data_IF_481545507781
#
_entry.id   IF_481545507781
#
_cell.length_a   1.000
_cell.length_b   1.000
_cell.length_c   1.000
_cell.angle_alpha   90.00
_cell.angle_beta   90.00
_cell.angle_gamma   90.00
#
_symmetry.space_group_name_H-M   'P 1'
#
loop_
_entity.id
_entity.type
_entity.pdbx_description
1 polymer ?
#
# COMPACT_ATOMS: atom_id res chain seq x y z
N UNK A 1 2.39 -9.88 -1.17
CA UNK A 1 2.52 -10.19 -2.32
C UNK A 1 1.92 -11.24 -2.85
N UNK A 2 1.92 -12.47 -2.62
CA UNK A 2 1.22 -13.55 -3.42
C UNK A 2 -0.24 -13.42 -3.85
N UNK A 3 -1.35 -12.76 -2.97
CA UNK A 3 -2.75 -12.16 -3.37
C UNK A 3 -2.94 -11.34 -4.45
N UNK A 4 -1.61 -10.07 -4.48
CA UNK A 4 -1.91 -9.23 -5.88
C UNK A 4 -1.39 -9.98 -7.11
N UNK A 5 -0.27 -10.68 -6.59
CA UNK A 5 0.54 -11.41 -7.70
C UNK A 5 -0.69 -12.76 -8.59
N UNK A 6 -2.02 -13.17 -7.89
CA UNK A 6 -2.40 -13.94 -8.15
C UNK A 6 -3.83 -12.83 -8.70
N UNK A 7 -3.90 -11.86 -8.92
CA UNK A 7 -4.40 -10.74 -9.93
C UNK A 7 -3.60 -10.52 -10.77
N UNK A 8 -2.36 -11.14 -11.35
CA UNK A 8 -1.68 -10.65 -12.52
C UNK A 8 -0.70 -10.27 -11.88
N UNK A 9 0.89 -10.87 -12.73
CA UNK A 9 2.11 -9.92 -12.43
C UNK A 9 2.55 -8.80 -12.78
N UNK A 10 1.71 -8.16 -13.77
CA UNK A 10 2.14 -6.51 -14.07
C UNK A 10 1.55 -5.72 -12.41
N UNK A 11 -0.19 -6.22 -12.22
CA UNK A 11 -0.45 -5.42 -11.38
C UNK A 11 0.97 -5.96 -10.15
N UNK A 12 0.93 -6.58 -9.68
CA UNK A 12 1.93 -7.13 -8.44
C UNK A 12 3.17 -6.30 -8.87
N UNK A 13 3.66 -5.96 -10.42
CA UNK A 13 4.80 -5.04 -10.70
C UNK A 13 4.57 -3.72 -10.19
N UNK A 14 3.27 -3.12 -10.66
CA UNK A 14 2.88 -2.04 -10.74
C UNK A 14 2.50 -1.20 -9.09
N UNK A 15 2.12 -2.42 -8.46
CA UNK A 15 2.07 -2.11 -6.81
C UNK A 15 3.50 -2.06 -6.15
N UNK A 16 4.28 -2.96 -6.61
CA UNK A 16 5.21 -2.87 -5.87
C UNK A 16 6.22 -1.37 -5.81
N UNK A 17 6.45 -1.13 -7.44
CA UNK A 17 7.50 -0.13 -7.71
C UNK A 17 6.45 0.91 -7.37
N UNK A 18 5.23 1.78 -7.26
CA UNK A 18 4.47 2.53 -6.55
C UNK A 18 5.16 2.71 -5.17
N UNK A 19 4.65 1.29 -4.90
CA UNK A 19 5.25 1.22 -3.24
C UNK A 19 6.22 1.66 -2.98
N UNK A 20 7.15 1.34 -3.26
CA UNK A 20 8.63 1.35 -3.29
C UNK A 20 9.67 2.83 -3.56
N UNK A 21 8.78 3.58 -4.92
CA UNK A 21 9.17 4.57 -4.58
C UNK A 21 8.45 5.87 -3.83
N UNK A 22 7.02 5.90 -3.66
CA UNK A 22 6.36 6.58 -2.41
C UNK A 22 6.99 6.22 -1.20
N UNK A 23 7.24 5.26 -0.81
CA UNK A 23 8.26 4.90 0.56
C UNK A 23 9.21 5.36 0.31
N UNK A 24 10.07 4.97 -0.66
CA UNK A 24 11.41 5.38 -0.51
C UNK A 24 11.50 7.35 -0.40
N UNK A 25 11.12 7.57 -1.47
CA UNK A 25 11.09 8.83 -1.46
C UNK A 25 10.65 10.08 -0.18
N UNK A 26 9.01 9.08 -0.08
CA UNK A 26 8.63 9.63 1.50
C UNK A 26 9.23 9.83 2.55
N UNK A 27 9.88 8.49 2.93
CA UNK A 27 11.23 8.24 3.82
C UNK A 27 12.24 9.17 3.85
N UNK A 28 12.79 9.28 2.78
CA UNK A 28 14.08 10.33 2.82
C UNK A 28 13.73 11.50 2.57
N UNK A 29 12.30 12.51 2.33
CA UNK A 29 12.47 13.88 2.65
C UNK A 29 11.65 13.83 3.90
N UNK A 30 11.11 13.42 4.54
CA UNK A 30 10.70 13.31 5.97
C UNK A 30 11.02 12.40 7.56
N UNK A 31 11.49 11.51 7.09
CA UNK A 31 12.65 10.97 8.22
C UNK A 31 14.08 12.16 8.95
N UNK A 32 13.87 12.12 9.92
CA UNK A 32 15.43 13.01 10.81
C UNK A 32 16.28 13.01 10.08
N UNK A 33 17.35 13.46 9.50
CA UNK A 33 18.86 13.68 9.31
C UNK A 33 19.59 12.70 10.13
N UNK A 34 20.77 11.98 9.48
CA UNK A 34 21.03 10.97 9.90
C UNK A 34 20.69 9.61 10.55
N UNK A 35 19.22 9.45 10.39
CA UNK A 35 18.62 7.98 10.09
C UNK A 35 18.80 6.67 8.62
N UNK A 36 18.85 5.77 9.49
CA UNK A 36 18.90 4.80 8.43
C UNK A 36 17.95 4.18 8.57
N UNK A 37 17.05 4.23 7.33
CA UNK A 37 15.81 3.47 7.11
C UNK A 37 16.05 2.24 5.98
N UNK A 38 15.89 1.02 6.18
CA UNK A 38 16.60 -0.16 5.51
C UNK A 38 15.45 -1.29 6.16
N UNK A 39 14.68 -2.20 4.70
CA UNK A 39 13.91 -3.07 4.52
C UNK A 39 13.27 -2.85 3.85
N UNK A 40 12.40 -4.59 3.47
CA UNK A 40 10.88 -4.80 2.57
C UNK A 40 9.71 -4.44 3.29
N UNK A 41 9.79 -4.01 4.71
CA UNK A 41 8.39 -3.72 5.84
C UNK A 41 7.87 -2.32 4.55
N UNK A 42 8.11 -1.62 4.56
CA UNK A 42 7.52 -0.35 3.88
C UNK A 42 6.53 -1.08 2.49
N UNK A 43 7.03 -2.17 1.85
CA UNK A 43 6.79 -3.01 0.90
C UNK A 43 5.49 -3.64 1.68
N UNK A 44 5.49 -4.34 2.91
CA UNK A 44 4.69 -5.12 3.40
C UNK A 44 3.22 -3.83 3.51
N UNK A 45 3.56 -2.69 4.44
CA UNK A 45 2.39 -1.66 4.65
C UNK A 45 1.78 -1.43 3.23
N UNK A 46 2.84 -0.80 2.63
CA UNK A 46 2.05 -0.62 1.20
C UNK A 46 1.15 -1.97 0.39
N UNK A 47 1.71 -3.01 0.45
CA UNK A 47 0.41 -4.53 -0.03
C UNK A 47 -0.81 -4.30 1.24
N UNK A 48 -0.16 -4.50 1.94
CA UNK A 48 -1.86 -4.27 2.97
C UNK A 48 -2.88 -3.41 2.25
N UNK A 49 -2.29 -2.07 2.68
CA UNK A 49 -3.36 -0.80 2.14
C UNK A 49 -3.53 -0.73 0.77
N UNK A 50 -2.57 -1.25 0.09
CA UNK A 50 -3.19 -1.50 -1.45
C UNK A 50 -4.57 -2.03 -1.56
N UNK A 51 -4.58 -3.56 -0.73
CA UNK A 51 -5.35 -4.46 -0.35
C UNK A 51 -6.71 -4.41 -0.13
N UNK A 52 -7.01 -3.30 1.14
CA UNK A 52 -7.80 -2.72 2.13
C UNK A 52 -8.75 -1.60 0.92
N UNK A 53 -7.35 -1.16 0.19
CA UNK A 53 -8.14 -0.33 -0.35
C UNK A 53 -8.76 -0.29 -1.82
N UNK A 54 -8.41 -1.30 -2.46
CA UNK A 54 -8.72 -2.10 -3.77
C UNK A 54 -10.46 -2.55 -3.79
N UNK A 55 -10.07 -3.12 -2.22
CA UNK A 55 -11.59 -3.92 -1.67
C UNK A 55 -12.81 -2.62 -2.21
N UNK A 56 -12.79 -1.36 -1.67
CA UNK A 56 -13.31 -0.20 -1.87
C UNK A 56 -13.65 0.48 -3.00
N UNK A 57 -12.42 0.50 -3.62
CA UNK A 57 -12.25 1.04 -5.57
C UNK A 57 -13.19 -0.25 -5.91
N UNK A 58 -12.71 -1.74 -6.10
CA UNK A 58 -13.67 -2.57 -6.85
C UNK A 58 -15.18 -2.32 -6.97
N UNK A 59 -15.35 -2.65 -5.42
CA UNK A 59 -17.19 -2.57 -5.19
C UNK A 59 -17.29 -4.44 -5.52
N UNK A 60 -16.50 -5.15 -5.62
CA UNK A 60 -17.06 -6.92 -5.72
C UNK A 60 -16.70 -7.34 -4.28
N UNK A 61 -17.71 -7.98 -4.19
CA UNK A 61 -17.55 -8.92 -3.25
C UNK A 61 -16.56 -9.40 -2.22
N UNK A 62 -15.86 -10.20 -3.74
CA UNK A 62 -14.91 -10.95 -3.65
C UNK A 62 -13.34 -10.03 -3.00
N UNK A 63 -13.30 -9.16 -3.55
CA UNK A 63 -12.40 -7.88 -3.29
C UNK A 63 -12.71 -7.55 -1.80
N UNK A 64 -13.62 -7.38 -1.31
CA UNK A 64 -13.86 -6.32 0.06
C UNK A 64 -13.55 -8.29 0.92
N UNK A 65 -14.01 -9.27 0.62
CA UNK A 65 -13.87 -10.41 1.54
C UNK A 65 -12.65 -10.81 1.98
N UNK A 66 -11.85 -10.24 0.95
CA UNK A 66 -10.00 -10.19 1.19
C UNK A 66 -9.54 -9.32 1.95
N UNK A 67 -9.99 -8.26 1.52
CA UNK A 67 -9.87 -6.98 2.32
C UNK A 67 -9.85 -7.40 3.82
N UNK A 68 -11.18 -7.67 4.56
CA UNK A 68 -11.54 -8.13 5.19
C UNK A 68 -10.94 -9.40 6.27
N UNK A 69 -10.18 -10.00 5.16
CA UNK A 69 -9.99 -11.41 5.81
C UNK A 69 -8.13 -10.93 5.99
N UNK A 70 -7.69 -10.33 5.18
CA UNK A 70 -6.32 -9.61 5.13
C UNK A 70 -6.42 -8.30 6.35
N UNK A 71 -7.10 -7.74 6.62
CA UNK A 71 -7.08 -6.80 7.68
C UNK A 71 -7.41 -7.82 9.40
N UNK A 72 -8.21 -9.12 9.20
CA UNK A 72 -8.61 -9.44 10.49
C UNK A 72 -7.02 -10.16 10.92
N UNK A 73 -6.46 -10.82 10.08
CA UNK A 73 -5.02 -11.43 10.24
C UNK A 73 -4.04 -11.01 10.33
N UNK A 74 -3.99 -9.91 9.71
CA UNK A 74 -2.26 -8.63 9.12
C UNK A 74 -2.47 -7.70 9.91
N UNK A 75 -4.17 -6.94 10.59
CA UNK A 75 -4.34 -5.45 11.07
C UNK A 75 -3.46 -5.38 12.36
N UNK A 76 -2.96 -6.41 13.11
CA UNK A 76 -2.04 -5.75 14.02
C UNK A 76 -0.59 -5.57 13.60
N UNK A 77 -0.39 -5.54 11.77
CA UNK A 77 0.60 -4.65 11.58
C UNK A 77 0.78 -3.29 11.33
N UNK A 78 -0.58 -2.81 10.95
CA UNK A 78 -0.72 -1.01 11.57
C UNK A 78 -0.23 -0.44 12.81
N UNK A 79 -0.10 -1.25 14.29
CA UNK A 79 0.88 -0.78 15.19
C UNK A 79 1.97 -0.51 14.77
N UNK A 80 2.68 -0.67 13.50
CA UNK A 80 4.16 -0.16 13.38
C UNK A 80 3.70 0.93 12.62
N UNK A 81 2.54 1.61 12.35
CA UNK A 81 2.71 2.92 11.83
C UNK A 81 3.25 4.08 13.10
N UNK A 82 3.07 3.75 14.24
CA UNK A 82 3.15 4.32 15.26
C UNK A 82 4.32 4.61 15.52
N UNK A 83 5.08 5.79 16.16
CA UNK A 83 6.49 6.69 16.29
C UNK A 83 6.90 5.15 17.56
N UNK A 84 7.96 4.60 16.81
CA UNK A 84 8.26 4.03 18.03
C UNK A 84 10.05 3.75 17.84
N UNK A 85 10.90 4.11 18.92
CA UNK A 85 12.30 3.51 18.78
C UNK A 85 12.84 2.65 18.06
N UNK A 86 13.95 2.66 17.22
CA UNK A 86 14.16 1.47 16.35
C UNK A 86 13.70 0.63 15.51
N UNK A 87 12.23 1.66 14.98
CA UNK A 87 11.49 1.00 13.91
C UNK A 87 11.46 2.19 13.10
N UNK A 88 11.30 1.73 11.55
CA UNK A 88 11.07 2.84 10.71
C UNK A 88 9.93 2.77 10.01
N UNK A 89 8.91 3.57 11.28
CA UNK A 89 7.73 3.75 11.14
C UNK A 89 7.00 4.96 9.89
N UNK A 90 8.05 5.89 9.88
CA UNK A 90 7.91 6.98 8.46
C UNK A 90 8.01 6.03 7.48
N UNK A 91 8.67 5.04 7.18
CA UNK A 91 8.84 4.66 6.59
C UNK A 91 7.71 3.27 6.28
N UNK A 92 7.05 2.97 7.25
CA UNK A 92 5.76 1.95 7.39
C UNK A 92 4.95 3.20 6.83
N UNK A 93 4.54 4.19 7.18
CA UNK A 93 3.81 5.37 6.96
C UNK A 93 3.37 5.56 5.06
N UNK A 94 4.78 6.02 4.73
CA UNK A 94 5.04 6.11 3.37
C UNK A 94 4.49 4.94 2.43
N UNK A 95 5.29 4.02 3.07
CA UNK A 95 4.50 2.28 2.53
C UNK A 95 3.36 1.97 2.60
N UNK A 96 2.58 2.71 3.06
CA UNK A 96 0.68 2.39 3.40
C UNK A 96 0.41 3.30 2.56
N UNK A 97 1.29 4.77 2.52
CA UNK A 97 0.43 5.64 1.71
C UNK A 97 0.54 5.39 -0.10
N UNK A 98 1.89 4.72 -0.14
CA UNK A 98 2.23 4.39 -1.58
C UNK A 98 1.63 3.27 -2.14
N UNK A 99 0.89 2.36 -1.03
CA UNK A 99 -0.50 1.34 -1.46
C UNK A 99 -1.31 2.09 -1.84
N UNK A 100 -1.73 3.28 -0.89
CA UNK A 100 -3.13 3.83 -1.62
C UNK A 100 -3.35 4.63 -2.75
N UNK A 101 -2.22 5.23 -3.28
CA UNK A 101 -1.63 5.91 -4.72
C UNK A 101 -1.93 4.54 -5.25
N UNK A 102 -1.47 3.54 -5.53
CA UNK A 102 -1.22 2.24 -6.51
C UNK A 102 -2.75 1.97 -6.40
N UNK A 103 -3.59 1.82 -5.43
CA UNK A 103 -4.91 1.53 -5.55
C UNK A 103 -5.61 2.64 -6.06
N UNK A 104 -5.34 3.71 -5.94
CA UNK A 104 -6.11 4.56 -6.62
C UNK A 104 -5.86 5.00 -8.09
N UNK A 105 -4.45 4.80 -8.44
CA UNK A 105 -4.14 5.22 -10.22
C UNK A 105 -4.07 3.79 -10.46
N UNK A 106 -4.31 3.08 -9.90
CA UNK A 106 -5.16 1.69 -11.36
C UNK A 106 -6.32 1.09 -11.01
N UNK A 107 -6.84 1.49 -10.39
CA UNK A 107 -8.61 1.26 -9.72
C UNK A 107 -8.98 2.75 -9.93
N UNK A 108 -8.76 3.76 -9.44
CA UNK A 108 -9.56 5.17 -9.12
C UNK A 108 -9.94 5.75 -10.74
N UNK A 109 -9.65 5.58 -11.69
CA UNK A 109 -10.19 6.54 -12.84
C UNK A 109 -11.32 6.11 -13.32
N UNK A 110 -11.80 4.62 -13.19
CA UNK A 110 -13.58 3.91 -13.49
C UNK A 110 -14.51 4.97 -13.57
N UNK A 111 -14.43 6.54 -13.35
CA UNK A 111 -15.76 7.47 -13.23
C UNK A 111 -15.59 8.84 -13.69
N UNK A 112 -14.26 8.78 -14.60
CA UNK A 112 -14.16 10.14 -15.30
C UNK A 112 -14.07 9.93 -16.80
N UNK A 113 -14.41 9.04 -17.45
CA UNK A 113 -14.22 8.91 -18.80
C UNK A 113 -15.80 8.59 -19.62
N UNK A 114 -16.81 8.28 -18.45
CA UNK A 114 -18.37 8.25 -19.09
C UNK A 114 -18.79 9.22 -18.91
N UNK A 115 -18.73 10.74 -18.44
CA UNK A 115 -19.51 11.87 -17.95
C UNK A 115 -19.04 12.98 -19.27
N UNK A 116 -18.11 12.52 -20.03
CA UNK A 116 -17.55 13.21 -21.44
C UNK A 116 -17.65 12.74 -22.70
N UNK A 117 -18.48 11.54 -22.75
CA UNK A 117 -18.89 11.21 -24.19
C UNK A 117 -20.86 10.88 -24.34
#
# INVERSE_FOLDING_TARGET
>A
GCIIAASGTQRFVQVTVITALVAGLGTWLVAPADTTHVGASGLVFGYLAYLLVRGVFERRLTFLAVSLLVLFFYGGVLWGLLPRPGISWQGHLFGALGGVVAAWVIHGRGRGGEAEA
#
